data_IF_738584710435
#
_entry.id   IF_738584710435
#
_cell.length_a   1.000
_cell.length_b   1.000
_cell.length_c   1.000
_cell.angle_alpha   90.00
_cell.angle_beta   90.00
_cell.angle_gamma   90.00
#
_symmetry.space_group_name_H-M   'P 1'
#
loop_
_entity.id
_entity.type
_entity.pdbx_description
1 polymer ?
#
# COMPACT_ATOMS: atom_id res chain seq x y z
N UNK A 1 5.45 -18.94 5.05
CA UNK A 1 6.10 -18.87 3.83
C UNK A 1 5.48 -19.65 2.41
N UNK A 2 5.14 -20.93 2.71
CA UNK A 2 4.53 -21.31 1.53
C UNK A 2 3.25 -20.46 0.74
N UNK A 3 2.53 -20.20 1.72
CA UNK A 3 1.27 -19.35 0.99
C UNK A 3 1.54 -18.13 0.29
N UNK A 4 2.46 -17.74 0.80
CA UNK A 4 3.51 -16.24 -0.07
C UNK A 4 3.39 -16.45 -1.36
N UNK A 5 4.68 -17.46 -1.15
CA UNK A 5 5.10 -18.46 -2.33
C UNK A 5 3.99 -19.25 -3.45
N UNK A 6 3.04 -19.30 -3.35
CA UNK A 6 1.81 -19.25 -4.28
C UNK A 6 1.43 -18.49 -4.52
N UNK A 7 2.25 -16.70 -4.86
CA UNK A 7 1.74 -15.68 -5.07
C UNK A 7 2.82 -15.19 -5.87
N UNK A 8 3.90 -15.66 -5.26
CA UNK A 8 5.71 -15.28 -6.24
C UNK A 8 6.56 -16.17 -4.96
N UNK A 9 7.06 -16.97 -5.79
CA UNK A 9 8.20 -17.66 -5.26
C UNK A 9 9.03 -17.44 -4.29
N UNK A 10 9.64 -15.62 -5.14
CA UNK A 10 10.41 -15.10 -4.37
C UNK A 10 10.02 -13.70 -3.77
N UNK A 11 8.70 -13.70 -3.09
CA UNK A 11 8.06 -12.93 -1.95
C UNK A 11 8.58 -12.49 -1.43
N UNK A 12 9.62 -13.23 -0.15
CA UNK A 12 11.04 -13.31 0.37
C UNK A 12 11.65 -11.82 0.40
N UNK A 13 12.14 -12.14 -0.92
CA UNK A 13 13.68 -11.78 -0.98
C UNK A 13 12.93 -9.73 -1.39
N UNK A 14 11.88 -9.63 -2.12
CA UNK A 14 11.12 -8.75 -2.41
C UNK A 14 10.60 -7.99 -1.58
N UNK A 15 10.22 -8.90 -0.56
CA UNK A 15 9.88 -7.71 0.96
C UNK A 15 11.27 -7.52 1.89
N UNK A 16 12.48 -8.24 1.86
CA UNK A 16 13.04 -7.79 2.47
C UNK A 16 14.09 -6.21 1.69
N UNK A 17 14.43 -6.62 -0.14
CA UNK A 17 14.46 -5.13 -0.73
C UNK A 17 13.61 -4.09 -0.40
N UNK A 18 12.65 -4.22 -0.08
CA UNK A 18 12.02 -3.25 -0.03
C UNK A 18 11.77 -2.67 0.91
N UNK A 19 11.95 -3.53 2.03
CA UNK A 19 12.31 -3.71 3.59
C UNK A 19 13.34 -2.99 4.19
N UNK A 20 14.71 -3.02 3.04
CA UNK A 20 15.82 -1.96 3.36
C UNK A 20 15.71 -0.61 2.55
N UNK A 21 15.25 -0.70 1.46
CA UNK A 21 14.57 0.95 0.92
C UNK A 21 13.77 1.79 1.43
N UNK A 22 12.91 1.11 2.47
CA UNK A 22 12.01 2.32 3.01
C UNK A 22 13.09 2.14 4.58
N UNK A 23 14.07 1.50 4.97
CA UNK A 23 14.43 1.63 6.10
C UNK A 23 15.84 3.33 6.00
N UNK A 24 16.24 3.18 4.46
CA UNK A 24 17.14 4.01 3.77
C UNK A 24 16.46 5.38 3.68
N UNK A 25 14.96 5.39 3.29
CA UNK A 25 14.22 6.50 2.99
C UNK A 25 14.21 7.45 4.31
N UNK A 26 13.39 6.92 5.16
CA UNK A 26 13.28 7.48 6.22
C UNK A 26 14.23 8.04 7.68
N UNK A 27 15.54 6.81 7.10
CA UNK A 27 17.50 7.35 7.79
C UNK A 27 17.84 8.44 6.93
N UNK A 28 17.61 8.76 6.12
CA UNK A 28 18.13 9.65 4.84
C UNK A 28 17.46 10.92 5.08
N UNK A 29 16.08 10.85 5.28
CA UNK A 29 15.13 12.31 5.66
C UNK A 29 15.37 12.76 6.44
N UNK A 30 15.32 11.87 7.88
CA UNK A 30 15.94 12.45 9.07
C UNK A 30 17.05 12.89 8.96
N UNK A 31 18.20 12.37 8.75
CA UNK A 31 19.71 13.04 8.78
C UNK A 31 19.98 14.32 7.86
N UNK A 32 18.98 14.20 6.25
CA UNK A 32 18.91 15.38 6.08
C UNK A 32 17.88 16.81 6.69
N UNK A 33 17.08 16.35 7.37
CA UNK A 33 16.48 17.55 8.16
C UNK A 33 17.00 17.99 9.11
N UNK A 34 17.69 17.22 9.97
CA UNK A 34 19.36 17.54 11.17
C UNK A 34 20.15 18.25 10.47
N UNK A 35 20.65 18.37 9.22
CA UNK A 35 21.40 18.62 8.43
C UNK A 35 20.86 20.35 7.89
N UNK A 36 20.16 20.65 8.09
CA UNK A 36 19.08 22.27 8.04
C UNK A 36 19.14 22.45 9.02
N UNK A 37 19.50 21.72 10.12
CA UNK A 37 18.81 22.76 11.71
C UNK A 37 17.61 22.25 11.89
N UNK A 38 16.89 20.90 11.25
CA UNK A 38 15.25 21.09 11.65
C UNK A 38 15.05 19.97 12.23
N UNK A 39 13.85 19.49 13.39
CA UNK A 39 13.68 18.61 13.83
C UNK A 39 13.39 17.09 13.30
N UNK A 40 14.29 16.10 13.18
CA UNK A 40 14.09 14.81 12.85
C UNK A 40 12.44 14.69 13.20
N UNK A 41 11.66 13.76 12.32
CA UNK A 41 11.08 13.02 12.62
C UNK A 41 11.10 11.89 13.57
N UNK A 42 10.14 11.49 15.00
CA UNK A 42 10.50 10.61 15.87
C UNK A 42 9.41 10.10 16.44
N UNK A 43 9.09 8.62 15.76
CA UNK A 43 7.65 7.58 16.08
C UNK A 43 7.79 7.06 16.58
N UNK A 44 9.21 6.49 17.74
CA UNK A 44 9.49 5.62 18.74
C UNK A 44 8.51 5.31 20.00
N UNK A 45 8.29 6.68 20.38
CA UNK A 45 7.15 6.71 21.50
C UNK A 45 5.63 6.15 21.06
N UNK A 46 5.24 6.04 19.75
CA UNK A 46 3.74 5.24 19.50
C UNK A 46 4.10 4.18 19.10
N UNK A 47 5.26 3.34 19.17
CA UNK A 47 5.32 1.64 18.78
C UNK A 47 4.90 0.76 20.18
N UNK A 48 3.59 0.81 19.98
CA UNK A 48 2.76 0.81 21.00
C UNK A 48 1.91 -0.71 20.75
N UNK A 49 1.70 -0.96 19.69
CA UNK A 49 0.97 -1.80 18.84
C UNK A 49 0.85 -3.35 18.90
N UNK A 50 0.01 -4.29 19.40
CA UNK A 50 0.69 -5.48 18.95
C UNK A 50 0.49 -6.06 17.81
N UNK A 51 1.42 -6.48 17.57
CA UNK A 51 1.72 -7.55 16.17
C UNK A 51 1.11 -9.02 15.95
N UNK A 52 1.60 -9.67 15.43
CA UNK A 52 1.45 -11.07 15.22
C UNK A 52 2.11 -11.82 16.57
N UNK A 53 1.93 -13.43 17.16
CA UNK A 53 2.09 -14.11 18.32
C UNK A 53 2.28 -15.51 17.71
N UNK A 54 2.15 -15.28 16.61
CA UNK A 54 2.90 -17.19 15.23
C UNK A 54 4.34 -17.36 16.10
N UNK A 55 4.13 -18.49 15.66
CA UNK A 55 5.91 -19.26 15.40
C UNK A 55 6.85 -18.82 14.41
N UNK A 56 7.48 -17.83 14.79
CA UNK A 56 8.67 -17.35 13.66
C UNK A 56 8.52 -16.07 13.73
N UNK A 57 7.80 -15.44 14.52
CA UNK A 57 7.59 -13.64 14.84
C UNK A 57 9.08 -13.77 15.90
N UNK A 58 9.74 -12.50 15.42
CA UNK A 58 11.00 -12.34 16.74
C UNK A 58 10.00 -11.53 18.07
N UNK A 59 10.46 -12.78 18.99
CA UNK A 59 9.73 -12.22 20.30
C UNK A 59 9.68 -10.97 20.49
N UNK A 60 10.98 -10.16 20.80
CA UNK A 60 11.36 -9.10 20.77
C UNK A 60 10.68 -7.92 20.49
N UNK A 61 9.89 -7.87 19.35
CA UNK A 61 9.35 -7.17 18.42
C UNK A 61 7.90 -7.23 18.57
N UNK A 62 7.22 -7.78 19.75
CA UNK A 62 5.94 -8.14 19.74
C UNK A 62 6.11 -6.63 21.06
N UNK A 63 4.67 -5.85 20.48
CA UNK A 63 3.94 -5.02 21.20
C UNK A 63 4.83 -3.85 20.92
N UNK A 64 5.43 -3.81 19.35
CA UNK A 64 6.83 -2.38 18.87
C UNK A 64 6.56 -2.32 17.95
N UNK A 65 5.05 -2.25 17.73
CA UNK A 65 4.65 -2.12 15.80
C UNK A 65 4.01 -0.49 16.15
N UNK A 66 4.51 0.06 14.69
CA UNK A 66 3.47 1.41 14.39
C UNK A 66 1.93 1.19 14.04
N UNK A 67 2.22 0.40 13.12
CA UNK A 67 1.16 -0.50 12.33
C UNK A 67 0.23 -1.59 12.87
N UNK A 68 -1.30 -1.41 12.86
CA UNK A 68 -1.90 -2.40 12.66
C UNK A 68 -1.96 -3.21 11.94
N UNK A 69 -1.53 -4.56 11.24
CA UNK A 69 -1.85 -5.44 10.17
C UNK A 69 -2.96 -6.66 9.95
N UNK A 70 -3.85 -6.45 11.41
CA UNK A 70 -5.03 -7.40 12.25
C UNK A 70 -6.48 -6.86 11.59
N UNK A 71 -6.54 -5.71 10.89
CA UNK A 71 -7.88 -4.78 10.82
C UNK A 71 -7.54 -3.72 10.03
N UNK A 72 -7.44 -4.33 9.08
CA UNK A 72 -7.26 -3.57 7.91
C UNK A 72 -8.93 -3.41 6.74
N UNK A 73 -8.75 -2.30 6.58
CA UNK A 73 -10.01 -2.32 4.92
C UNK A 73 -9.03 -1.64 3.97
N UNK A 74 -8.57 -2.52 2.86
CA UNK A 74 -7.93 -2.66 1.79
C UNK A 74 -8.24 -2.04 0.45
N UNK A 75 -8.14 -0.78 0.09
CA UNK A 75 -8.57 -0.18 -1.08
C UNK A 75 -7.96 -0.66 -2.65
N UNK A 76 -8.18 -1.69 -3.15
CA UNK A 76 -7.89 -2.07 -4.41
C UNK A 76 -8.16 -1.88 -5.57
N UNK A 77 -9.09 -0.05 -5.65
CA UNK A 77 -9.10 0.64 -6.65
C UNK A 77 -7.89 1.03 -7.42
N UNK A 78 -6.85 1.11 -7.07
CA UNK A 78 -5.57 1.70 -7.33
C UNK A 78 -5.41 0.37 -8.64
N UNK A 79 -5.80 -1.01 -8.78
CA UNK A 79 -5.65 -1.28 -10.17
C UNK A 79 -6.32 -1.08 -11.44
N UNK A 80 -7.55 -0.87 -10.90
CA UNK A 80 -8.69 -0.24 -12.64
C UNK A 80 -8.11 0.92 -12.68
N UNK A 81 -7.66 1.64 -11.46
CA UNK A 81 -7.40 3.23 -11.89
C UNK A 81 -6.42 3.29 -12.44
N UNK A 82 -5.08 2.50 -12.43
CA UNK A 82 -4.12 2.04 -13.68
C UNK A 82 -4.28 1.90 -14.90
N UNK A 83 -5.96 0.92 -15.13
CA UNK A 83 -6.24 0.23 -16.38
C UNK A 83 -7.10 1.04 -16.95
N UNK A 84 -8.27 1.68 -16.62
CA UNK A 84 -8.97 2.70 -17.10
C UNK A 84 -8.42 4.03 -17.71
N UNK A 85 -8.54 4.20 -18.78
CA UNK A 85 -8.32 4.96 -20.14
C UNK A 85 -8.75 6.34 -20.47
N UNK A 86 -10.13 6.41 -19.55
CA UNK A 86 -11.05 7.58 -19.70
C UNK A 86 -11.04 8.51 -18.96
N UNK A 87 -10.74 7.84 -17.46
CA UNK A 87 -10.60 8.75 -16.19
C UNK A 87 -9.02 8.91 -15.30
N UNK A 88 -8.91 10.20 -14.91
CA UNK A 88 -7.88 10.58 -13.73
C UNK A 88 -8.50 11.25 -12.93
N UNK A 89 -8.09 10.75 -11.59
CA UNK A 89 -8.16 11.61 -10.20
C UNK A 89 -7.92 12.96 -10.39
N UNK A 90 -7.12 13.31 -11.02
CA UNK A 90 -6.64 14.65 -11.21
C UNK A 90 -7.93 15.77 -12.11
N UNK A 91 -8.30 15.08 -12.46
CA UNK A 91 -9.45 15.57 -13.64
C UNK A 91 -10.81 15.38 -13.62
N UNK A 92 -10.66 14.08 -12.02
CA UNK A 92 -12.31 13.29 -12.31
C UNK A 92 -12.70 12.97 -10.97
N UNK A 93 -12.28 14.33 -9.75
CA UNK A 93 -11.70 13.65 -8.43
C UNK A 93 -13.27 12.89 -7.93
N UNK A 94 -14.45 12.86 -8.76
CA UNK A 94 -15.85 12.59 -7.89
C UNK A 94 -15.51 10.93 -8.52
N UNK A 95 -14.97 11.16 -9.88
CA UNK A 95 -14.89 9.51 -10.10
C UNK A 95 -14.82 8.28 -9.00
N UNK A 96 -15.47 6.73 -9.08
CA UNK A 96 -15.06 5.73 -8.28
C UNK A 96 -14.51 4.78 -8.87
N UNK A 97 -13.37 4.55 -8.96
CA UNK A 97 -12.63 3.34 -9.62
C UNK A 97 -13.29 2.46 -8.81
N UNK A 98 -13.19 0.65 -9.54
CA UNK A 98 -14.20 0.07 -9.27
C UNK A 98 -12.68 -0.85 -8.61
N UNK A 99 -12.88 -1.82 -7.44
CA UNK A 99 -11.85 -2.52 -6.36
C UNK A 99 -11.84 -3.80 -7.78
N UNK A 100 -10.84 -4.25 -7.25
CA UNK A 100 -10.77 -5.63 -7.92
C UNK A 100 -10.42 -6.93 -7.15
N UNK A 101 -10.45 -6.29 -5.82
CA UNK A 101 -11.27 -7.53 -4.68
C UNK A 101 -12.15 -6.52 -3.65
N UNK A 102 -13.65 -6.46 -4.18
CA UNK A 102 -14.57 -5.59 -4.02
C UNK A 102 -15.10 -5.91 -2.40
N UNK A 103 -14.85 -7.20 -1.86
CA UNK A 103 -14.39 -7.90 -0.47
C UNK A 103 -13.87 -7.50 0.55
N UNK A 104 -12.13 -7.08 0.22
CA UNK A 104 -10.96 -6.45 0.72
C UNK A 104 -11.45 -5.09 0.99
N UNK A 105 -12.14 -4.04 0.34
CA UNK A 105 -12.18 -3.02 0.35
C UNK A 105 -13.28 -2.50 1.79
N UNK A 106 -13.73 -3.16 1.88
CA UNK A 106 -14.86 -3.58 2.81
C UNK A 106 -15.04 -4.46 4.04
N UNK A 107 -15.11 -3.70 5.62
CA UNK A 107 -15.30 -4.81 6.97
C UNK A 107 -13.43 -4.93 6.99
N UNK A 108 -12.94 -5.36 7.93
CA UNK A 108 -11.63 -5.60 8.53
C UNK A 108 -11.01 -6.62 8.33
N UNK A 109 -9.83 -6.91 7.70
CA UNK A 109 -9.34 -8.07 7.57
C UNK A 109 -7.75 -7.71 7.74
N UNK A 110 -7.44 -9.83 8.29
CA UNK A 110 -5.86 -9.48 8.51
C UNK A 110 -4.64 -10.27 7.64
N UNK A 111 -3.59 -9.28 7.52
CA UNK A 111 -2.85 -9.27 6.04
C UNK A 111 -1.55 -10.23 6.84
N UNK A 112 -1.86 -10.43 8.37
CA UNK A 112 -1.02 -11.62 9.01
C UNK A 112 -1.55 -12.64 10.04
N UNK A 113 -0.86 -13.48 10.11
CA UNK A 113 -1.74 -14.72 11.56
C UNK A 113 -1.48 -14.29 12.52
N UNK A 114 -2.53 -13.71 13.09
CA UNK A 114 -2.27 -13.00 14.70
C UNK A 114 -1.95 -14.42 15.84
N UNK A 115 -2.33 -15.29 15.42
CA UNK A 115 -1.43 -16.58 16.34
C UNK A 115 -1.35 -17.38 15.54
N UNK A 116 -0.75 -18.73 15.91
CA UNK A 116 -0.89 -20.14 15.33
C UNK A 116 -1.84 -20.49 15.01
N UNK A 117 -3.13 -20.15 15.18
CA UNK A 117 -4.33 -20.54 15.39
C UNK A 117 -4.59 -20.21 13.95
N UNK A 118 -4.30 -19.47 13.28
CA UNK A 118 -5.00 -19.37 12.15
C UNK A 118 -3.93 -19.51 10.70
N UNK A 119 -3.00 -20.52 11.73
CA UNK A 119 -1.95 -21.11 9.96
C UNK A 119 -2.73 -22.80 9.96
N UNK A 120 -3.59 -22.84 10.84
CA UNK A 120 -4.06 -24.11 10.93
C UNK A 120 -5.10 -24.61 9.48
N UNK A 121 -5.75 -23.67 9.53
CA UNK A 121 -6.24 -23.69 7.75
C UNK A 121 -5.67 -23.05 6.59
N UNK A 122 -5.82 -24.09 5.56
CA UNK A 122 -4.50 -23.71 4.47
C UNK A 122 -5.35 -22.75 4.04
N UNK A 123 -6.63 -22.16 3.63
CA UNK A 123 -7.61 -21.73 2.97
C UNK A 123 -7.88 -20.85 3.57
N UNK A 124 -8.16 -20.53 5.00
CA UNK A 124 -7.80 -19.10 5.75
C UNK A 124 -6.59 -18.54 5.89
N UNK A 125 -4.86 -19.17 5.74
CA UNK A 125 -4.27 -18.61 5.63
C UNK A 125 -3.60 -18.50 4.11
N UNK A 126 -4.17 -19.20 3.40
CA UNK A 126 -4.06 -18.34 2.13
C UNK A 126 -4.83 -16.74 1.79
N UNK A 127 -5.99 -16.64 2.59
CA UNK A 127 -6.81 -15.52 2.42
C UNK A 127 -5.70 -14.10 3.18
N UNK A 128 -5.06 -15.02 3.88
CA UNK A 128 -3.99 -13.88 4.96
C UNK A 128 -3.17 -13.58 4.13
N UNK A 129 -2.19 -14.43 3.34
CA UNK A 129 -1.03 -14.06 2.25
C UNK A 129 -1.84 -13.12 1.29
N UNK A 130 -3.37 -13.41 0.87
CA UNK A 130 -3.63 -12.40 -0.88
C UNK A 130 -3.83 -11.26 -0.05
N UNK A 131 -4.36 -11.69 1.47
CA UNK A 131 -4.58 -9.81 1.93
C UNK A 131 -3.43 -9.23 1.83
N UNK A 132 -2.03 -9.84 2.08
CA UNK A 132 -0.60 -9.20 2.30
C UNK A 132 -0.80 -8.83 0.95
N UNK A 133 -0.56 -9.58 0.32
CA UNK A 133 -0.54 -9.37 -1.35
C UNK A 133 -1.10 -7.82 -2.36
N UNK A 134 -2.85 -7.59 -1.80
CA UNK A 134 -2.86 -6.70 -2.34
C UNK A 134 -2.85 -5.26 -1.33
N UNK A 135 -2.45 -5.59 0.36
CA UNK A 135 -1.93 -4.48 1.08
C UNK A 135 -0.44 -3.80 0.62
N UNK A 136 0.30 -4.78 0.14
CA UNK A 136 1.85 -3.38 -0.31
C UNK A 136 1.37 -2.78 -1.48
N UNK A 137 0.67 -3.38 -2.54
CA UNK A 137 0.47 -1.97 -3.64
C UNK A 137 -0.28 -1.15 -3.19
N UNK A 138 -1.22 -1.05 -2.15
CA UNK A 138 -1.93 -0.09 -1.58
C UNK A 138 -1.10 1.06 -0.85
N UNK A 139 0.10 0.32 -0.36
CA UNK A 139 1.01 1.24 0.73
C UNK A 139 1.82 2.41 -0.65
N UNK A 140 2.05 1.38 -1.67
CA UNK A 140 3.32 1.71 -2.37
C UNK A 140 2.49 2.82 -3.52
N UNK A 141 1.61 2.83 -3.76
CA UNK A 141 0.53 3.55 -4.44
C UNK A 141 0.54 5.03 -3.83
N UNK A 142 0.51 5.03 -2.57
CA UNK A 142 0.57 6.56 -1.68
C UNK A 142 2.02 7.22 -2.18
N UNK A 143 3.13 6.27 -2.12
CA UNK A 143 4.79 6.87 -2.24
C UNK A 143 4.74 7.62 -3.82
N UNK A 144 4.15 6.50 -5.12
CA UNK A 144 3.88 7.02 -6.25
C UNK A 144 3.62 7.87 -6.39
N UNK A 145 2.76 8.36 -5.82
CA UNK A 145 1.66 9.48 -6.09
C UNK A 145 2.37 10.90 -5.33
N UNK A 146 2.60 10.43 -3.64
CA UNK A 146 2.95 12.02 -2.77
C UNK A 146 4.11 12.63 -3.18
N UNK A 147 5.05 11.66 -3.30
CA UNK A 147 6.30 12.81 -3.97
C UNK A 147 6.53 13.44 -5.61
N UNK A 148 5.27 13.05 -6.34
CA UNK A 148 5.25 13.90 -7.67
C UNK A 148 4.62 15.14 -7.11
N UNK A 149 3.70 14.48 -6.10
CA UNK A 149 2.67 15.45 -5.26
C UNK A 149 3.47 16.65 -4.67
N UNK A 150 4.28 16.16 -4.43
CA UNK A 150 5.20 17.50 -3.24
C UNK A 150 6.37 17.94 -4.29
N UNK A 151 6.92 17.10 -5.28
CA UNK A 151 7.96 17.81 -6.09
C UNK A 151 7.13 18.92 -6.46
N UNK A 152 5.70 19.32 -7.17
CA UNK A 152 5.34 20.32 -7.81
C UNK A 152 5.51 21.85 -6.54
N UNK A 153 5.54 21.76 -5.98
CA UNK A 153 5.84 22.68 -4.38
C UNK A 153 6.90 22.68 -4.14
N UNK A 154 7.86 21.93 -4.15
CA UNK A 154 9.04 21.78 -3.82
C UNK A 154 9.60 23.73 -4.33
N UNK A 155 10.22 23.91 -3.40
CA UNK A 155 10.84 25.46 -3.95
C UNK A 155 12.78 25.39 -3.85
N UNK A 156 12.94 24.37 -3.46
CA UNK A 156 14.22 24.39 -3.20
C UNK A 156 15.29 22.86 -4.05
N UNK A 157 15.72 23.59 -4.78
CA UNK A 157 16.29 22.41 -5.92
C UNK A 157 16.84 21.24 -5.48
N UNK A 158 17.61 21.27 -4.12
CA UNK A 158 18.02 20.44 -3.56
C UNK A 158 17.32 19.33 -3.10
N UNK A 159 15.69 19.58 -2.28
CA UNK A 159 14.50 19.18 -2.20
C UNK A 159 13.65 18.68 -3.36
N UNK A 160 13.63 19.21 -4.28
CA UNK A 160 13.37 18.82 -5.69
C UNK A 160 14.31 17.31 -6.00
N UNK A 161 15.58 17.88 -5.86
CA UNK A 161 16.20 16.47 -6.06
C UNK A 161 16.13 15.13 -5.28
N UNK A 162 15.98 15.38 -4.02
CA UNK A 162 15.43 13.99 -3.22
C UNK A 162 14.24 13.54 -3.38
N UNK A 163 13.15 14.69 -3.75
CA UNK A 163 11.83 14.10 -4.30
C UNK A 163 11.71 13.11 -5.96
N UNK A 164 12.21 13.79 -6.36
CA UNK A 164 12.33 12.99 -7.52
C UNK A 164 13.56 12.05 -8.02
N UNK A 165 14.44 11.61 -6.71
CA UNK A 165 15.10 10.80 -6.83
C UNK A 165 14.72 9.40 -5.98
N UNK A 166 14.00 10.05 -5.06
CA UNK A 166 13.15 8.82 -4.24
C UNK A 166 11.33 8.06 -5.34
N UNK A 167 11.18 9.16 -5.25
CA UNK A 167 9.48 8.97 -5.88
C UNK A 167 9.66 7.94 -7.06
N UNK A 168 10.74 7.91 -7.76
CA UNK A 168 10.70 6.52 -8.97
C UNK A 168 10.79 4.99 -8.20
N UNK A 169 12.21 5.11 -7.42
CA UNK A 169 11.88 3.92 -6.32
C UNK A 169 10.29 3.86 -5.59
N UNK A 170 10.17 3.86 -5.09
CA UNK A 170 8.75 4.22 -4.93
C UNK A 170 7.58 3.46 -5.55
N UNK A 171 8.04 4.07 -6.97
CA UNK A 171 7.02 3.39 -8.15
C UNK A 171 7.53 2.48 -8.75
N UNK A 172 8.89 1.94 -8.46
CA UNK A 172 9.44 0.56 -8.99
C UNK A 172 8.69 -0.36 -7.67
N UNK A 173 8.80 -0.16 -6.06
CA UNK A 173 8.29 -1.07 -5.65
C UNK A 173 6.86 -0.85 -6.07
N UNK A 174 6.04 -0.20 -6.07
CA UNK A 174 3.88 -0.06 -6.57
C UNK A 174 4.00 -0.87 -7.90
N UNK A 175 5.46 -0.78 -8.69
CA UNK A 175 5.24 -1.63 -9.91
C UNK A 175 5.17 -3.66 -9.64
N UNK A 176 6.14 -3.27 -8.97
CA UNK A 176 6.72 -4.97 -8.39
C UNK A 176 5.58 -5.54 -7.54
N UNK A 177 5.02 -4.90 -6.47
CA UNK A 177 3.95 -5.41 -5.89
C UNK A 177 2.35 -5.45 -6.37
N UNK A 178 1.97 -4.28 -7.52
CA UNK A 178 1.06 -4.25 -8.47
C UNK A 178 1.30 -5.52 -9.38
N UNK A 179 2.08 -6.09 -9.91
CA UNK A 179 1.99 -7.19 -10.78
C UNK A 179 1.47 -8.36 -9.75
N UNK A 180 2.91 -8.64 -8.58
CA UNK A 180 2.60 -9.73 -8.06
C UNK A 180 1.44 -9.71 -7.34
N UNK A 181 0.04 -8.72 -6.93
CA UNK A 181 -0.61 -9.07 -6.55
C UNK A 181 -1.52 -9.33 -7.39
N UNK A 182 -1.61 -9.54 -8.56
CA UNK A 182 -2.37 -10.19 -10.04
C UNK A 182 -2.33 -12.03 -9.71
N UNK A 183 -1.12 -12.41 -9.03
CA UNK A 183 -0.96 -14.13 -9.02
C UNK A 183 -1.60 -14.40 -7.98
N UNK A 184 -2.35 -13.51 -7.03
CA UNK A 184 -2.72 -14.01 -5.65
C UNK A 184 -3.90 -15.25 -6.01
N UNK A 185 -4.03 -15.97 -5.58
CA UNK A 185 -5.31 -17.71 -6.41
C UNK A 185 -6.98 -16.96 -5.60
N UNK A 186 -7.23 -17.33 -6.86
CA UNK A 186 -9.27 -16.73 -6.48
C UNK A 186 -9.53 -17.63 -5.51
N UNK A 187 -9.98 -17.75 -4.11
CA UNK A 187 -10.68 -18.24 -3.07
C UNK A 187 -11.78 -17.23 -2.43
N UNK A 188 -11.90 -18.11 -1.59
CA UNK A 188 -13.36 -17.61 -0.13
C UNK A 188 -12.82 -18.24 1.09
N UNK A 189 -12.86 -17.37 1.92
CA UNK A 189 -12.60 -17.56 3.23
C UNK A 189 -13.69 -17.18 4.24
N UNK A 190 -13.92 -17.60 5.76
CA UNK A 190 -14.48 -17.05 6.25
C UNK A 190 -12.98 -17.03 7.06
N UNK A 191 -12.79 -15.40 8.08
CA UNK A 191 -12.30 -15.31 9.37
C UNK A 191 -13.04 -16.46 11.01
N UNK A 192 -11.93 -17.41 11.13
CA UNK A 192 -12.46 -18.22 12.12
C UNK A 192 -12.77 -17.02 13.64
N UNK A 193 -12.12 -16.08 13.55
CA UNK A 193 -12.17 -15.43 14.82
C UNK A 193 -13.38 -14.00 14.53
N UNK A 194 -13.63 -13.55 13.62
CA UNK A 194 -14.60 -12.24 13.16
C UNK A 194 -15.78 -12.55 12.33
N UNK A 195 -16.03 -13.84 11.68
CA UNK A 195 -17.24 -14.01 11.25
C UNK A 195 -16.96 -13.52 9.53
N UNK A 196 -16.09 -12.46 9.39
CA UNK A 196 -15.90 -11.88 8.09
C UNK A 196 -15.27 -12.48 6.82
N UNK A 197 -16.24 -12.01 5.94
CA UNK A 197 -16.25 -13.43 4.61
C UNK A 197 -15.24 -12.29 3.65
N UNK A 198 -14.36 -13.05 3.32
CA UNK A 198 -13.35 -12.37 1.82
C UNK A 198 -13.54 -13.37 0.67
N UNK A 199 -13.85 -12.81 -0.72
CA UNK A 199 -13.38 -13.35 -1.60
C UNK A 199 -13.02 -12.46 -2.79
N UNK A 200 -11.27 -13.32 -3.07
CA UNK A 200 -10.77 -13.23 -4.39
C UNK A 200 -11.29 -13.77 -5.09
N UNK A 201 -11.33 -12.60 -6.47
CA UNK A 201 -12.19 -13.07 -7.52
C UNK A 201 -11.02 -13.38 -8.63
N UNK A 202 -10.94 -14.31 -9.76
CA UNK A 202 -9.76 -14.74 -10.76
C UNK A 202 -9.67 -13.47 -11.50
N UNK A 203 -8.81 -12.80 -11.49
CA UNK A 203 -7.83 -11.69 -12.30
C UNK A 203 -7.06 -12.32 -13.19
N UNK A 204 -7.40 -13.43 -14.18
CA UNK A 204 -7.10 -14.01 -15.54
C UNK A 204 -8.32 -14.09 -15.78
N UNK A 205 -8.52 -12.48 -16.43
CA UNK A 205 -9.98 -12.88 -17.25
C UNK A 205 -10.07 -11.60 -18.55
N UNK A 206 -10.73 -11.82 -19.63
CA UNK A 206 -10.95 -11.31 -20.87
C UNK A 206 -10.89 -9.80 -20.80
N UNK A 207 -11.90 -9.12 -19.30
CA UNK A 207 -12.24 -7.25 -19.07
C UNK A 207 -10.85 -6.93 -18.57
N UNK A 208 -10.07 -6.13 -20.05
CA UNK A 208 -8.65 -5.45 -19.83
C UNK A 208 -8.94 -4.71 -18.38
N UNK A 209 -9.73 -3.84 -18.17
CA UNK A 209 -9.62 -3.31 -16.42
C UNK A 209 -9.14 -3.92 -15.36
N UNK A 210 -9.30 -5.57 -15.69
CA UNK A 210 -8.93 -6.63 -13.95
C UNK A 210 -8.21 -7.40 -14.47
N UNK A 211 -7.63 -7.84 -16.11
CA UNK A 211 -6.34 -8.58 -16.09
C UNK A 211 -5.27 -8.60 -15.41
N UNK A 212 -4.99 -9.62 -14.98
CA UNK A 212 -3.96 -9.69 -14.55
C UNK A 212 -2.64 -9.61 -15.56
N UNK A 213 -2.87 -9.72 -16.85
CA UNK A 213 -1.74 -10.23 -17.67
C UNK A 213 -1.57 -8.47 -17.97
N UNK A 214 -1.88 -7.79 -17.86
CA UNK A 214 -1.65 -6.16 -18.08
C UNK A 214 -1.09 -5.36 -17.33
N UNK A 215 0.01 -5.11 -17.16
CA UNK A 215 0.84 -4.82 -16.07
C UNK A 215 1.46 -3.47 -16.01
N UNK A 216 1.42 -2.75 -17.24
CA UNK A 216 1.72 -1.48 -17.35
C UNK A 216 0.83 -0.67 -17.05
N UNK A 217 0.65 0.86 -16.94
CA UNK A 217 -0.06 1.60 -16.82
C UNK A 217 -0.60 2.06 -18.13
N UNK A 218 -2.16 2.12 -17.91
CA UNK A 218 -2.60 2.70 -19.47
C UNK A 218 -3.05 3.68 -19.53
N UNK A 219 -3.01 4.23 -20.57
CA UNK A 219 -2.60 5.98 -21.19
C UNK A 219 -4.53 6.18 -20.72
N UNK A 220 -4.07 7.63 -19.77
CA UNK A 220 -5.28 8.67 -19.39
C UNK A 220 -5.16 9.32 -19.50
N UNK A 221 -6.78 10.68 -19.82
CA UNK A 221 -6.39 11.85 -20.23
C UNK A 221 -5.41 12.69 -18.79
N UNK A 222 -4.59 13.72 -19.27
CA UNK A 222 -3.64 14.67 -18.02
C UNK A 222 -3.74 15.98 -18.71
N UNK A 223 -3.91 17.13 -17.67
CA UNK A 223 -4.14 18.31 -17.82
C UNK A 223 -5.21 18.60 -18.47
N UNK A 224 -5.25 18.24 -19.77
CA UNK A 224 -6.76 18.59 -20.68
C UNK A 224 -7.17 17.55 -21.55
N UNK A 225 -8.75 17.39 -21.57
CA UNK A 225 -9.06 16.45 -22.17
C UNK A 225 -8.94 16.83 -24.20
N UNK A 226 -8.39 17.94 -24.75
CA UNK A 226 -8.26 18.46 -25.78
C UNK A 226 -6.29 17.97 -26.06
N UNK A 227 -5.65 17.27 -25.09
CA UNK A 227 -4.30 16.85 -25.62
C UNK A 227 -4.89 15.05 -25.72
N UNK A 228 -3.81 14.82 -26.87
CA UNK A 228 -3.55 12.87 -26.32
C UNK A 228 -3.90 12.49 -24.78
N UNK A 229 -4.37 10.92 -24.83
CA UNK A 229 -4.11 10.53 -23.58
C UNK A 229 -2.38 10.26 -23.14
N UNK A 230 -1.94 9.63 -22.03
CA UNK A 230 -1.09 9.61 -22.01
C UNK A 230 -0.77 8.29 -20.39
N UNK A 231 0.59 7.39 -20.83
CA UNK A 231 0.30 6.83 -19.32
C UNK A 231 1.29 7.74 -18.58
N UNK A 232 0.86 7.48 -17.20
CA UNK A 232 1.21 9.00 -16.19
C UNK A 232 1.24 7.63 -15.03
N UNK A 233 1.84 8.25 -13.84
CA UNK A 233 1.62 8.20 -12.21
C UNK A 233 0.64 9.05 -12.25
N UNK A 234 -0.96 8.74 -11.42
CA UNK A 234 -2.23 9.13 -11.16
C UNK A 234 -2.37 8.78 -9.31
N UNK A 235 -3.20 9.99 -8.65
CA UNK A 235 -3.18 11.09 -9.01
C UNK A 235 -1.38 11.94 -8.75
N UNK A 236 -1.37 13.12 -9.37
CA UNK A 236 0.14 13.95 -9.29
C UNK A 236 -0.17 15.81 -8.58
N UNK A 237 -1.02 16.06 -8.65
CA UNK A 237 -1.91 17.24 -8.63
C UNK A 237 -2.51 17.36 -7.29
N UNK A 238 -2.17 16.59 -6.08
CA UNK A 238 -3.14 16.66 -5.21
C UNK A 238 -2.91 17.62 -3.74
N UNK A 239 -3.35 18.64 -3.81
CA UNK A 239 -3.47 19.75 -2.54
C UNK A 239 -3.71 18.81 -0.93
N UNK A 240 -2.68 19.26 0.21
CA UNK A 240 -2.25 18.43 1.39
C UNK A 240 -1.89 16.87 0.74
N UNK A 241 -1.38 16.86 -0.20
CA UNK A 241 -0.89 15.52 -0.56
C UNK A 241 -0.11 14.34 0.83
N UNK A 242 0.86 14.89 1.68
CA UNK A 242 0.89 14.29 3.25
C UNK A 242 -0.59 13.76 4.14
N UNK A 243 -1.51 14.79 4.28
CA UNK A 243 -2.01 14.95 5.11
C UNK A 243 -3.57 13.82 4.46
N UNK A 244 -3.57 14.09 3.23
CA UNK A 244 -4.10 12.76 2.41
C UNK A 244 -4.22 11.26 2.77
N UNK A 245 -2.93 11.12 2.74
CA UNK A 245 -2.29 10.15 2.87
C UNK A 245 -2.32 9.49 4.47
N UNK A 246 -2.08 10.46 5.06
CA UNK A 246 -2.46 9.89 6.65
C UNK A 246 -3.71 9.81 6.77
N UNK A 247 -4.69 10.40 6.48
CA UNK A 247 -6.28 10.09 6.41
C UNK A 247 -6.24 8.96 5.83
N UNK A 248 -5.85 8.91 4.43
CA UNK A 248 -6.14 7.48 4.12
C UNK A 248 -5.67 6.44 4.50
N UNK A 249 -4.25 6.64 5.15
CA UNK A 249 -3.60 5.32 6.30
C UNK A 249 -4.76 4.82 7.04
N UNK A 250 -5.15 6.21 8.23
CA UNK A 250 -6.19 5.75 9.38
C UNK A 250 -7.56 5.50 8.80
N UNK A 251 -8.31 5.89 7.58
CA UNK A 251 -9.18 5.45 7.10
C UNK A 251 -9.24 3.74 7.10
N UNK A 252 -7.95 3.03 6.02
CA UNK A 252 -7.96 1.91 6.33
C UNK A 252 -7.82 1.33 7.42
N UNK A 253 -7.46 1.55 8.86
CA UNK A 253 -7.57 0.95 9.84
C UNK A 253 -5.77 0.61 10.31
N UNK A 254 -4.72 1.38 9.19
CA UNK A 254 -3.40 1.15 9.59
C UNK A 254 -3.09 1.58 11.02
N UNK A 255 -3.57 2.26 11.48
CA UNK A 255 -3.00 2.85 12.96
C UNK A 255 -4.31 2.73 14.10
N UNK A 256 -5.36 1.22 13.73
CA UNK A 256 -5.68 1.10 15.07
C UNK A 256 -5.36 0.86 16.10
N UNK A 257 -5.57 1.13 17.70
CA UNK A 257 -5.18 0.85 18.41
C UNK A 257 -3.42 2.27 18.96
N UNK A 258 -3.33 3.27 18.22
CA UNK A 258 -2.53 4.38 18.29
C UNK A 258 -3.54 5.37 19.48
N UNK A 259 -2.70 6.01 20.34
CA UNK A 259 -3.07 7.31 20.53
C UNK A 259 -3.61 8.18 19.97
N UNK A 260 -4.51 9.25 20.58
CA UNK A 260 -4.47 10.58 19.72
C UNK A 260 -3.56 11.45 20.10
N UNK A 261 -2.25 10.71 21.13
CA UNK A 261 -0.93 11.73 20.57
C UNK A 261 0.16 11.69 19.58
N UNK A 262 -0.59 10.54 19.13
CA UNK A 262 -0.12 9.73 17.77
C UNK A 262 -0.43 10.76 16.36
N UNK A 263 -1.95 11.05 16.81
CA UNK A 263 -2.79 11.57 15.21
C UNK A 263 -2.48 13.94 15.91
N UNK A 264 -1.82 14.10 17.07
CA UNK A 264 -1.60 14.62 17.66
C UNK A 264 -0.14 15.34 17.07
N UNK A 265 0.54 14.41 16.61
CA UNK A 265 2.04 14.47 16.22
C UNK A 265 2.29 14.90 14.99
N UNK A 266 1.33 15.28 13.64
CA UNK A 266 1.00 15.44 12.66
C UNK A 266 0.51 16.98 12.51
#
# INVERSE_FOLDING_TARGET
TEALEVIEDEMQDYIHDNTDDEITHHTFLNAYLMSKGAVPANLDPFRTLMGSTATGVNTNLIGHRLTNLTQLTIDTSWWTRYRDDKHNPDLDPNFVFKQAVPTLGVNQHTAIPRTDADTTDPNFLQAIANTAGFHFPTIEQGGSSLYPSLAQRATDVEVLRILMSIGPTETMHFQTWSDVAGNAPPLTAVDPVTGVRVRFPDLEVENELFDKALIMPEPCPFLSRSLPIVSIIRPTNTEGAAMGALQFLTGMGLFIGQSQAFFAYF
#
